data_IF_799671648836
#
_entry.id   IF_799671648836
#
_cell.length_a   1.000
_cell.length_b   1.000
_cell.length_c   1.000
_cell.angle_alpha   90.00
_cell.angle_beta   90.00
_cell.angle_gamma   90.00
#
_symmetry.space_group_name_H-M   'P 1'
#
loop_
_entity.id
_entity.type
_entity.pdbx_description
1 polymer ?
#
# COMPACT_ATOMS: atom_id res chain seq x y z
N UNK A 1 -8.04 -43.02 36.18
CA UNK A 1 -7.58 -43.20 35.15
C UNK A 1 -9.18 -42.93 33.79
N UNK A 2 -8.63 -41.59 33.28
CA UNK A 2 -9.88 -41.12 32.44
C UNK A 2 -9.40 -39.85 31.91
N UNK A 3 -8.70 -40.26 30.71
CA UNK A 3 -7.73 -39.48 30.14
C UNK A 3 -8.85 -38.20 29.21
N UNK A 4 -9.02 -36.61 29.80
CA UNK A 4 -9.91 -35.86 28.57
C UNK A 4 -8.62 -35.74 27.25
N UNK A 5 -9.13 -35.55 26.15
CA UNK A 5 -8.66 -35.04 25.24
C UNK A 5 -9.08 -33.51 24.86
N UNK A 6 -7.42 -33.05 25.44
CA UNK A 6 -7.43 -31.90 24.99
C UNK A 6 -6.84 -31.62 24.08
N UNK A 7 -7.27 -30.42 23.26
CA UNK A 7 -6.48 -29.21 22.43
C UNK A 7 -6.57 -29.09 20.73
N UNK A 8 -6.69 -28.25 20.51
CA UNK A 8 -6.21 -27.35 19.23
C UNK A 8 -6.95 -27.56 17.94
N UNK A 9 -8.19 -26.62 17.61
CA UNK A 9 -8.22 -25.89 16.26
C UNK A 9 -8.27 -24.21 17.14
N UNK A 10 -7.63 -23.41 16.99
CA UNK A 10 -8.63 -21.52 17.68
C UNK A 10 -9.34 -21.61 16.82
N UNK A 11 -10.49 -21.27 17.05
CA UNK A 11 -11.44 -20.51 16.58
C UNK A 11 -10.70 -20.00 15.20
N UNK A 12 -11.45 -20.19 14.20
CA UNK A 12 -10.36 -19.54 13.26
C UNK A 12 -11.76 -18.35 12.73
N UNK A 13 -11.33 -17.01 13.34
CA UNK A 13 -12.30 -16.09 13.65
C UNK A 13 -12.81 -15.90 12.07
N UNK A 14 -13.62 -15.76 11.49
CA UNK A 14 -13.74 -15.66 10.33
C UNK A 14 -13.42 -14.14 9.46
N UNK A 15 -12.44 -14.11 9.15
CA UNK A 15 -11.87 -12.87 8.89
C UNK A 15 -12.39 -12.22 7.32
N UNK A 16 -12.78 -10.70 7.60
CA UNK A 16 -13.09 -10.13 6.47
C UNK A 16 -12.21 -9.96 5.79
N UNK A 17 -11.89 -10.88 4.04
CA UNK A 17 -10.86 -10.71 3.51
C UNK A 17 -9.98 -9.09 3.11
N UNK A 18 -9.20 -9.50 2.60
CA UNK A 18 -8.86 -7.83 2.79
C UNK A 18 -8.87 -6.85 1.34
N UNK A 19 -9.28 -6.00 0.33
CA UNK A 19 -9.50 -5.59 -0.84
C UNK A 19 -8.43 -5.69 -2.00
N UNK A 20 -8.87 -6.18 -3.06
CA UNK A 20 -8.53 -7.13 -4.37
C UNK A 20 -6.67 -6.23 -4.24
N UNK A 21 -6.61 -4.52 -3.59
CA UNK A 21 -5.86 -3.66 -3.36
C UNK A 21 -4.59 -4.02 -2.80
N UNK A 22 -5.30 -4.39 -1.40
CA UNK A 22 -4.44 -5.08 -0.63
C UNK A 22 -3.56 -6.68 -0.53
N UNK A 23 -4.11 -7.76 -1.65
CA UNK A 23 -3.67 -8.92 -1.41
C UNK A 23 -2.19 -8.71 -1.86
N UNK A 24 -0.99 -9.32 -1.17
CA UNK A 24 0.14 -9.22 -1.16
C UNK A 24 0.63 -7.89 -0.34
N UNK A 25 -0.39 -7.29 0.33
CA UNK A 25 0.92 -5.89 1.15
C UNK A 25 1.72 -5.91 2.08
N UNK A 26 1.68 -7.43 2.91
CA UNK A 26 2.82 -7.52 3.37
C UNK A 26 4.15 -7.30 3.11
N UNK A 27 4.06 -8.73 2.24
CA UNK A 27 5.56 -8.72 1.18
C UNK A 27 6.07 -7.19 0.72
N UNK A 28 4.71 -6.04 0.00
CA UNK A 28 4.72 -4.99 -0.51
C UNK A 28 5.48 -4.27 0.41
N UNK A 29 5.10 -4.18 1.79
CA UNK A 29 5.09 -3.44 2.98
C UNK A 29 6.78 -3.15 3.07
N UNK A 30 7.26 -4.51 3.05
CA UNK A 30 8.49 -5.14 3.51
C UNK A 30 9.56 -4.25 2.25
N UNK A 31 9.49 -4.34 0.54
CA UNK A 31 9.54 -3.93 -0.50
C UNK A 31 10.17 -2.23 0.08
N UNK A 32 9.32 -1.40 0.62
CA UNK A 32 8.62 -0.33 0.03
C UNK A 32 8.68 0.84 1.43
N UNK A 33 8.12 0.42 2.45
CA UNK A 33 8.77 1.07 3.71
C UNK A 33 10.22 0.97 4.12
N UNK A 34 10.61 2.27 4.72
CA UNK A 34 12.21 1.98 5.13
C UNK A 34 13.14 2.49 4.04
N UNK A 35 12.33 3.20 2.90
CA UNK A 35 13.15 3.66 2.17
C UNK A 35 12.81 4.74 1.39
N UNK A 36 13.88 5.77 1.15
CA UNK A 36 13.33 6.83 0.32
C UNK A 36 14.79 7.25 -0.69
N UNK A 37 15.18 6.66 -1.66
CA UNK A 37 16.18 6.53 -2.21
C UNK A 37 16.07 7.88 -3.23
N UNK A 38 17.13 8.65 -3.48
CA UNK A 38 17.18 9.88 -3.94
C UNK A 38 16.13 10.74 -3.63
N UNK A 39 15.26 11.25 -2.10
CA UNK A 39 14.57 11.87 -2.22
C UNK A 39 14.70 12.72 -0.42
N UNK A 40 15.23 13.83 0.14
CA UNK A 40 14.87 14.19 0.85
C UNK A 40 13.44 14.53 1.37
N UNK A 41 12.61 13.77 2.15
CA UNK A 41 11.70 14.15 2.82
C UNK A 41 11.06 13.97 4.41
N UNK A 42 10.20 15.69 4.26
CA UNK A 42 9.43 15.68 5.51
C UNK A 42 8.45 15.42 5.81
N UNK A 43 7.64 14.55 6.49
CA UNK A 43 6.24 14.53 7.06
C UNK A 43 5.99 14.78 8.57
N UNK A 44 5.26 15.84 8.63
CA UNK A 44 4.54 16.65 9.61
C UNK A 44 3.04 15.78 9.90
N UNK A 45 2.77 15.25 10.69
CA UNK A 45 1.10 14.94 11.21
C UNK A 45 1.04 15.44 12.42
N UNK A 46 0.15 16.49 12.56
CA UNK A 46 -0.54 16.71 13.80
C UNK A 46 -2.21 16.70 13.74
N UNK A 47 -2.60 16.80 14.84
CA UNK A 47 -3.99 16.77 14.97
C UNK A 47 -4.33 17.77 16.35
N UNK A 48 -5.30 18.45 15.85
CA UNK A 48 -6.14 19.72 16.07
C UNK A 48 -7.02 18.41 17.57
N UNK A 49 -7.30 20.14 18.68
CA UNK A 49 -7.92 19.89 19.85
C UNK A 49 -9.75 19.24 18.84
N UNK A 50 -9.91 19.90 17.92
CA UNK A 50 -11.65 19.20 17.43
C UNK A 50 -11.14 18.01 16.40
N UNK A 51 -10.25 17.36 17.00
CA UNK A 51 -10.15 16.22 16.08
C UNK A 51 -9.58 16.07 14.76
N UNK A 52 -8.97 17.38 13.90
CA UNK A 52 -9.08 17.54 12.82
C UNK A 52 -7.21 16.95 12.46
N UNK A 53 -6.82 16.34 12.01
CA UNK A 53 -5.35 15.70 11.48
C UNK A 53 -4.94 16.47 10.29
N UNK A 54 -3.51 17.09 10.22
CA UNK A 54 -3.14 17.58 9.14
C UNK A 54 -2.22 16.96 9.02
N UNK A 55 -1.41 16.68 7.64
CA UNK A 55 -0.45 15.90 7.07
C UNK A 55 0.18 16.75 6.33
N UNK A 56 1.06 17.64 6.61
CA UNK A 56 1.71 18.06 5.80
C UNK A 56 3.47 17.46 5.64
N UNK A 57 3.44 17.44 3.71
CA UNK A 57 4.45 16.47 3.51
C UNK A 57 5.21 17.43 2.32
N UNK A 58 6.56 17.55 2.97
CA UNK A 58 7.49 18.13 1.67
C UNK A 58 8.68 17.20 0.93
N UNK A 59 8.87 17.10 0.29
CA UNK A 59 10.17 16.21 -0.32
C UNK A 59 10.68 17.25 -1.53
N UNK A 60 12.09 16.67 -1.94
CA UNK A 60 13.34 17.69 -2.89
C UNK A 60 13.95 15.81 -3.48
N UNK A 61 13.80 15.87 -4.69
CA UNK A 61 14.51 15.06 -5.04
C UNK A 61 15.65 15.59 -5.55
N UNK A 62 16.54 14.67 -5.21
CA UNK A 62 17.98 14.88 -5.24
C UNK A 62 18.97 15.02 -6.57
N UNK A 63 18.21 14.07 -7.88
CA UNK A 63 18.64 13.82 -8.97
C UNK A 63 18.11 15.04 -9.48
N UNK A 64 16.93 15.64 -9.72
CA UNK A 64 16.70 16.59 -10.24
C UNK A 64 16.79 18.22 -9.81
N UNK A 65 16.98 18.11 -8.91
CA UNK A 65 16.23 19.25 -7.95
C UNK A 65 14.98 19.81 -7.89
N UNK A 66 14.06 18.90 -8.01
CA UNK A 66 12.65 19.69 -8.08
C UNK A 66 11.92 19.18 -6.58
N UNK A 67 11.66 20.04 -6.01
CA UNK A 67 10.75 20.20 -4.57
C UNK A 67 9.32 19.86 -5.03
N UNK A 68 8.50 19.33 -4.05
CA UNK A 68 7.39 18.73 -4.47
C UNK A 68 6.44 19.18 -2.69
N UNK A 69 5.47 19.72 -2.54
CA UNK A 69 4.63 19.50 -1.16
C UNK A 69 3.12 19.29 -1.19
N UNK A 70 2.69 18.81 -0.34
CA UNK A 70 1.50 18.54 -0.27
C UNK A 70 1.00 19.00 1.30
N UNK A 71 -0.28 19.38 1.57
CA UNK A 71 -1.12 19.75 2.44
C UNK A 71 -2.75 18.73 2.45
N UNK A 72 -2.51 17.43 3.26
CA UNK A 72 -3.43 17.03 3.40
C UNK A 72 -4.36 17.44 4.67
N UNK A 73 -5.53 17.52 4.50
CA UNK A 73 -6.63 17.73 6.02
C UNK A 73 -8.11 16.64 6.14
N UNK A 74 -7.40 15.71 7.22
CA UNK A 74 -8.73 15.09 7.65
C UNK A 74 -9.68 15.17 8.70
N UNK A 75 -10.76 15.07 8.27
CA UNK A 75 -12.13 15.45 9.37
C UNK A 75 -12.50 14.14 9.70
N UNK A 76 -13.19 13.13 10.54
CA UNK A 76 -13.60 12.54 11.12
C UNK A 76 -14.96 12.79 11.92
N UNK A 77 -16.01 12.63 11.35
CA UNK A 77 -16.96 12.76 12.11
C UNK A 77 -17.91 11.59 12.42
N UNK A 78 -17.28 10.70 13.69
CA UNK A 78 -17.80 9.87 13.92
C UNK A 78 -19.05 9.33 13.87
N UNK A 79 -19.84 10.23 15.19
CA UNK A 79 -21.10 10.14 14.83
C UNK A 79 -22.10 9.63 13.21
N UNK A 80 -21.46 10.27 12.97
CA UNK A 80 -22.32 10.25 11.27
C UNK A 80 -21.36 9.55 10.42
N UNK A 81 -20.50 8.44 10.89
CA UNK A 81 -19.88 7.71 9.78
C UNK A 81 -19.08 8.37 8.85
N UNK A 82 -18.94 9.50 8.84
CA UNK A 82 -18.45 10.51 7.73
C UNK A 82 -17.12 11.23 7.85
N UNK A 83 -16.00 10.81 6.99
CA UNK A 83 -14.93 11.28 6.83
C UNK A 83 -14.97 12.19 5.61
N UNK A 84 -13.93 13.82 5.69
CA UNK A 84 -13.79 14.43 4.56
C UNK A 84 -12.25 14.69 4.73
N UNK A 85 -11.64 14.69 3.71
CA UNK A 85 -10.32 14.30 3.16
C UNK A 85 -10.09 15.51 2.41
N UNK A 86 -9.19 16.45 2.66
CA UNK A 86 -9.04 17.59 1.60
C UNK A 86 -7.16 17.40 1.38
N UNK A 87 -6.41 17.30 0.26
CA UNK A 87 -5.09 17.28 0.10
C UNK A 87 -5.16 18.76 -1.19
N UNK A 88 -4.18 19.24 -1.36
CA UNK A 88 -3.82 20.50 -2.63
C UNK A 88 -2.04 19.93 -2.00
N UNK A 89 -2.02 19.86 -2.93
CA UNK A 89 -0.45 20.19 -3.77
C UNK A 89 0.14 21.28 -4.41
N UNK A 90 1.61 21.36 -4.60
CA UNK A 90 2.29 22.27 -4.87
C UNK A 90 1.88 22.28 -6.22
N UNK A 91 1.37 21.75 -7.02
CA UNK A 91 0.88 21.18 -8.59
C UNK A 91 -0.30 22.10 -8.67
N UNK A 92 -0.34 22.85 -7.70
CA UNK A 92 -2.06 23.31 -7.37
C UNK A 92 -3.49 22.33 -8.03
N UNK A 93 -3.15 20.93 -7.35
CA UNK A 93 -4.20 20.03 -7.48
C UNK A 93 -4.63 19.89 -6.28
N UNK A 94 -6.00 19.71 -6.29
CA UNK A 94 -7.12 20.08 -5.11
C UNK A 94 -7.70 18.66 -5.20
N UNK A 95 -7.88 18.18 -4.34
CA UNK A 95 -8.48 16.90 -4.17
C UNK A 95 -9.03 16.83 -2.76
N UNK A 96 -10.62 15.93 -2.66
CA UNK A 96 -11.88 15.97 -2.33
C UNK A 96 -12.14 14.55 -2.06
N UNK A 97 -11.92 14.15 -0.98
CA UNK A 97 -12.47 12.76 -0.77
C UNK A 97 -13.59 13.22 0.67
N UNK A 98 -14.96 12.64 0.55
CA UNK A 98 -16.30 12.34 1.19
C UNK A 98 -16.64 10.86 1.05
N UNK A 99 -16.02 10.17 2.26
CA UNK A 99 -16.34 8.94 2.92
C UNK A 99 -17.54 9.12 3.71
N UNK A 100 -18.22 8.15 3.38
CA UNK A 100 -19.54 7.48 4.51
C UNK A 100 -19.47 5.96 5.01
N UNK A 101 -18.75 5.12 6.11
CA UNK A 101 -19.14 3.94 6.40
C UNK A 101 -20.26 3.47 7.22
N UNK A 102 -20.37 2.40 7.25
CA UNK A 102 -21.24 1.76 7.97
C UNK A 102 -22.81 2.51 8.25
N UNK A 103 -22.96 3.50 7.85
CA UNK A 103 -24.33 4.31 7.62
C UNK A 103 -25.30 3.22 6.99
N UNK A 104 -25.55 3.15 5.95
CA UNK A 104 -26.93 2.54 5.24
C UNK A 104 -26.47 0.63 5.21
N UNK A 105 -25.73 -0.16 5.57
CA UNK A 105 -25.36 -1.49 6.15
C UNK A 105 -23.43 -1.46 6.43
N UNK A 106 -23.91 -2.40 7.50
CA UNK A 106 -22.23 -2.57 8.24
C UNK A 106 -21.65 -3.62 7.09
N UNK A 107 -20.21 -2.82 7.09
CA UNK A 107 -19.54 -3.17 5.95
C UNK A 107 -19.52 -2.38 4.62
N UNK A 108 -20.40 -1.63 4.56
CA UNK A 108 -20.48 -0.25 3.05
C UNK A 108 -19.64 0.51 3.73
N UNK A 109 -19.15 1.05 2.69
CA UNK A 109 -18.17 2.09 2.52
C UNK A 109 -18.92 2.83 0.92
N UNK A 110 -18.75 4.11 0.97
CA UNK A 110 -19.22 4.92 -0.41
C UNK A 110 -17.92 5.54 -0.17
N UNK A 111 -17.33 6.50 -0.98
CA UNK A 111 -16.70 7.65 -1.06
C UNK A 111 -16.61 8.49 -2.41
N UNK A 112 -16.84 9.93 -2.31
CA UNK A 112 -17.04 10.48 -3.74
C UNK A 112 -15.40 11.12 -3.58
N UNK A 113 -14.64 10.55 -4.36
CA UNK A 113 -13.40 11.67 -4.75
C UNK A 113 -13.51 12.66 -5.96
N UNK A 114 -12.95 14.01 -5.82
CA UNK A 114 -12.82 14.60 -6.85
C UNK A 114 -11.58 15.41 -6.48
N UNK A 115 -11.39 15.81 -8.07
CA UNK A 115 -9.62 16.45 -8.39
C UNK A 115 -10.10 17.63 -9.21
N UNK A 116 -9.41 18.64 -8.56
CA UNK A 116 -9.37 19.68 -9.57
C UNK A 116 -8.35 20.39 -9.60
N UNK A 117 -7.94 20.55 -11.00
CA UNK A 117 -6.40 21.71 -11.18
C UNK A 117 -7.13 23.17 -12.06
N UNK A 118 -6.69 24.02 -11.06
CA UNK A 118 -7.25 25.19 -11.29
C UNK A 118 -6.64 25.58 -12.59
N UNK A 119 -5.24 25.57 -12.66
CA UNK A 119 -4.51 26.28 -13.68
C UNK A 119 -4.91 25.90 -15.31
N UNK A 120 -5.35 24.35 -14.96
CA UNK A 120 -6.10 23.79 -16.61
C UNK A 120 -7.53 23.85 -16.68
N UNK A 121 -8.38 23.89 -15.14
CA UNK A 121 -9.40 23.66 -15.36
C UNK A 121 -10.00 22.26 -14.88
N UNK A 122 -9.24 20.99 -15.80
CA UNK A 122 -9.36 19.95 -15.64
C UNK A 122 -9.88 19.57 -14.10
N UNK A 123 -11.07 18.95 -14.31
CA UNK A 123 -11.90 18.11 -13.61
C UNK A 123 -11.48 17.04 -13.50
N UNK A 124 -11.68 15.97 -12.44
CA UNK A 124 -12.19 14.39 -12.61
C UNK A 124 -13.15 13.97 -11.28
N UNK A 125 -13.36 13.10 -11.09
CA UNK A 125 -14.24 12.37 -10.24
C UNK A 125 -14.57 10.94 -10.08
N UNK A 126 -14.75 10.42 -8.91
CA UNK A 126 -13.99 9.11 -8.67
C UNK A 126 -15.53 8.55 -7.87
N UNK A 127 -16.87 7.71 -7.86
CA UNK A 127 -17.65 7.18 -6.85
C UNK A 127 -16.63 5.88 -6.83
N UNK A 128 -16.28 5.87 -5.69
CA UNK A 128 -16.13 4.36 -4.78
C UNK A 128 -17.09 3.76 -4.12
N UNK A 129 -17.60 2.42 -4.03
CA UNK A 129 -17.85 1.73 -3.07
C UNK A 129 -17.56 0.23 -3.32
N UNK A 130 -17.46 -0.05 -1.41
CA UNK A 130 -16.98 -1.30 -0.97
C UNK A 130 -17.99 -2.05 -0.21
N UNK A 131 -17.93 -3.26 -0.41
CA UNK A 131 -18.46 -3.66 0.70
C UNK A 131 -18.10 -5.08 1.13
N UNK A 132 -17.78 -5.01 2.19
CA UNK A 132 -16.80 -5.93 3.50
C UNK A 132 -17.92 -7.11 3.92
N UNK A 133 -17.64 -8.44 4.30
CA UNK A 133 -18.49 -8.90 5.22
C UNK A 133 -17.17 -10.69 5.43
N UNK A 134 -17.93 -11.54 6.55
CA UNK A 134 -17.50 -12.53 6.43
C UNK A 134 -17.02 -13.30 5.10
N UNK A 135 -15.94 -13.93 5.29
CA UNK A 135 -15.76 -14.33 3.95
C UNK A 135 -15.37 -13.38 2.01
N UNK A 136 -15.91 -12.27 2.43
CA UNK A 136 -16.10 -11.51 1.08
C UNK A 136 -16.10 -10.30 1.26
N UNK A 137 -15.07 -9.81 0.17
CA UNK A 137 -15.01 -8.02 0.11
C UNK A 137 -15.39 -7.71 -1.30
N UNK A 138 -16.19 -6.80 -1.73
CA UNK A 138 -16.38 -6.59 -2.94
C UNK A 138 -16.11 -4.70 -2.74
N UNK A 139 -15.62 -4.22 -4.07
CA UNK A 139 -14.97 -3.15 -4.68
C UNK A 139 -15.54 -2.97 -5.86
N UNK A 140 -16.47 -1.33 -6.26
CA UNK A 140 -16.80 -1.17 -7.56
C UNK A 140 -16.38 0.59 -7.23
N UNK A 141 -15.45 1.06 -8.53
CA UNK A 141 -15.21 2.21 -8.55
C UNK A 141 -15.75 2.75 -9.93
N UNK A 142 -16.37 4.03 -10.15
CA UNK A 142 -16.72 4.62 -11.30
C UNK A 142 -16.09 5.68 -11.41
N UNK A 143 -15.41 5.96 -12.66
CA UNK A 143 -14.14 6.78 -13.16
C UNK A 143 -14.86 7.79 -13.87
N UNK A 144 -15.01 9.33 -13.52
CA UNK A 144 -15.98 9.92 -14.58
C UNK A 144 -14.94 10.42 -15.98
N UNK A 145 -13.61 10.60 -15.57
CA UNK A 145 -12.70 11.67 -17.03
C UNK A 145 -13.02 10.33 -17.98
N UNK A 146 -13.02 9.26 -17.96
CA UNK A 146 -13.40 8.25 -19.07
C UNK A 146 -14.17 7.46 -18.51
N UNK A 147 -15.34 7.13 -18.71
CA UNK A 147 -16.05 5.92 -17.93
C UNK A 147 -15.88 4.93 -17.97
N UNK A 148 -15.03 4.52 -16.79
CA UNK A 148 -14.46 3.17 -16.92
C UNK A 148 -14.70 2.62 -15.25
N UNK A 149 -15.36 1.85 -15.44
CA UNK A 149 -15.94 0.57 -14.54
C UNK A 149 -14.99 -0.42 -14.13
N UNK A 150 -14.36 0.08 -12.36
CA UNK A 150 -13.27 -1.06 -11.92
C UNK A 150 -14.32 -1.90 -11.03
N UNK A 151 -14.28 -3.15 -11.10
CA UNK A 151 -15.25 -3.87 -10.10
C UNK A 151 -13.66 -4.52 -9.28
N UNK A 152 -13.96 -5.36 -8.38
CA UNK A 152 -12.91 -6.31 -7.29
C UNK A 152 -13.71 -7.14 -6.48
N UNK A 153 -13.71 -8.27 -6.14
CA UNK A 153 -14.19 -9.51 -5.53
C UNK A 153 -13.33 -10.10 -4.66
N UNK A 154 -13.07 -10.22 -3.41
CA UNK A 154 -12.41 -11.26 -3.44
C UNK A 154 -13.02 -12.04 -2.13
N UNK A 155 -12.90 -13.54 -2.22
CA UNK A 155 -13.45 -14.56 -1.43
C UNK A 155 -12.07 -14.74 -0.42
N UNK A 156 -12.34 -15.11 0.76
CA UNK A 156 -11.35 -15.69 1.40
C UNK A 156 -12.58 -16.76 2.53
N UNK A 157 -11.02 -18.13 2.42
CA UNK A 157 -12.10 -18.99 3.18
C UNK A 157 -10.73 -20.09 3.92
N UNK A 158 -11.09 -20.26 4.95
CA UNK A 158 -9.50 -21.22 5.87
C UNK A 158 -8.22 -20.57 5.60
N UNK A 159 -8.01 -19.34 5.36
CA UNK A 159 -6.81 -18.73 4.69
C UNK A 159 -6.41 -18.45 3.59
N UNK A 160 -7.20 -19.19 2.75
CA UNK A 160 -7.35 -18.83 1.09
C UNK A 160 -8.00 -17.86 0.98
N UNK A 161 -7.25 -17.12 -0.21
CA UNK A 161 -8.09 -16.08 -0.61
C UNK A 161 -7.76 -16.28 -2.00
N UNK A 162 -9.39 -15.69 -3.30
CA UNK A 162 -9.20 -15.85 -4.32
C UNK A 162 -9.32 -14.72 -4.39
N UNK A 163 -8.41 -14.07 -5.64
CA UNK A 163 -9.13 -12.30 -5.99
C UNK A 163 -9.76 -12.10 -7.61
N UNK A 164 -10.25 -11.96 -7.81
CA UNK A 164 -10.56 -11.04 -8.76
C UNK A 164 -10.70 -9.46 -9.41
N UNK A 165 -10.39 -8.98 -10.07
CA UNK A 165 -10.16 -7.27 -10.42
C UNK A 165 -10.56 -7.55 -12.15
N UNK A 166 -11.57 -6.37 -12.24
CA UNK A 166 -11.79 -6.20 -13.73
C UNK A 166 -11.72 -4.67 -13.85
N UNK A 167 -11.21 -4.04 -15.44
CA UNK A 167 -12.00 -2.68 -15.82
C UNK A 167 -12.40 -2.91 -16.84
N UNK A 168 -13.65 -1.83 -17.41
CA UNK A 168 -14.68 -1.76 -18.53
C UNK A 168 -14.12 -0.40 -18.59
N UNK A 169 -14.28 -0.16 -19.66
CA UNK A 169 -13.83 1.10 -20.50
C UNK A 169 -15.33 1.21 -21.17
N UNK A 170 -16.23 2.05 -21.03
CA UNK A 170 -17.55 1.97 -21.62
C UNK A 170 -18.24 2.97 -22.86
N UNK A 171 -16.72 3.89 -22.60
CA UNK A 171 -17.05 4.59 -24.06
C UNK A 171 -16.23 3.92 -25.48
N UNK A 172 -15.18 2.85 -24.72
CA UNK A 172 -14.85 1.89 -25.96
C UNK A 172 -15.59 0.87 -26.01
N UNK A 173 -16.70 0.34 -25.10
CA UNK A 173 -17.14 -0.78 -24.85
C UNK A 173 -16.00 -2.24 -24.66
N UNK A 174 -14.93 -1.84 -23.68
CA UNK A 174 -14.38 -3.06 -24.00
C UNK A 174 -13.35 -3.29 -22.29
N UNK A 175 -13.15 -3.99 -22.31
CA UNK A 175 -12.12 -5.05 -20.82
C UNK A 175 -10.79 -4.53 -21.10
N UNK A 176 -10.48 -3.62 -20.22
CA UNK A 176 -9.26 -2.74 -20.08
C UNK A 176 -8.57 -3.66 -19.28
N UNK A 177 -8.66 -3.95 -18.18
CA UNK A 177 -7.95 -4.35 -17.29
C UNK A 177 -9.08 -6.29 -16.54
N UNK A 178 -7.79 -7.04 -16.75
CA UNK A 178 -8.48 -8.72 -16.69
C UNK A 178 -7.60 -9.31 -15.45
N UNK A 179 -7.74 -9.15 -14.26
CA UNK A 179 -6.92 -9.17 -12.95
C UNK A 179 -7.37 -10.70 -12.46
N UNK A 180 -6.47 -11.97 -11.63
CA UNK A 180 -6.42 -12.49 -11.09
C UNK A 180 -5.42 -12.77 -9.99
N UNK A 181 -6.21 -13.03 -8.57
CA UNK A 181 -5.11 -13.21 -7.78
C UNK A 181 -5.56 -14.58 -6.88
N UNK A 182 -4.50 -15.49 -6.60
CA UNK A 182 -5.09 -15.98 -5.43
C UNK A 182 -3.34 -15.94 -4.26
N UNK A 183 -4.09 -16.21 -3.06
CA UNK A 183 -3.44 -16.01 -2.07
C UNK A 183 -3.98 -17.04 -0.73
N UNK A 184 -2.57 -17.65 0.59
CA UNK A 184 -2.74 -17.69 1.15
C UNK A 184 -2.30 -17.11 2.47
N UNK A 185 -3.13 -17.27 3.24
CA UNK A 185 -2.47 -16.70 4.94
C UNK A 185 -2.78 -17.32 6.11
N UNK A 186 -1.75 -17.21 6.53
CA UNK A 186 -1.18 -18.23 7.71
C UNK A 186 -1.00 -17.51 8.83
N UNK A 187 -0.61 -18.13 10.03
CA UNK A 187 -0.51 -16.25 11.34
C UNK A 187 0.77 -15.95 11.24
N UNK A 188 1.92 -16.64 10.52
CA UNK A 188 3.57 -16.35 10.25
C UNK A 188 3.61 -15.95 8.85
N UNK A 189 2.67 -16.19 8.05
CA UNK A 189 3.50 -16.41 6.51
C UNK A 189 2.34 -16.02 5.52
N UNK A 190 2.63 -15.10 4.29
CA UNK A 190 1.81 -14.82 3.44
C UNK A 190 2.11 -15.41 1.97
N UNK A 191 1.20 -16.13 1.27
CA UNK A 191 1.54 -16.20 -0.33
C UNK A 191 0.81 -15.38 -0.92
N UNK A 192 0.95 -14.90 -1.97
CA UNK A 192 0.09 -14.28 -3.06
C UNK A 192 1.02 -14.12 -4.17
N UNK A 193 0.09 -14.62 -5.43
CA UNK A 193 0.13 -14.66 -6.59
C UNK A 193 -1.03 -14.04 -7.42
N UNK A 194 -0.20 -13.56 -8.23
CA UNK A 194 -1.96 -12.71 -9.34
C UNK A 194 -0.90 -12.88 -10.65
N UNK A 195 -2.30 -13.10 -11.96
CA UNK A 195 -2.15 -12.70 -13.17
C UNK A 195 -2.71 -11.04 -13.62
N UNK A 196 -2.00 -10.77 -14.56
CA UNK A 196 -2.52 -9.43 -15.07
C UNK A 196 -2.62 -9.37 -16.56
N UNK A 197 -4.17 -9.56 -16.89
CA UNK A 197 -4.40 -9.53 -18.54
C UNK A 197 -3.59 -10.64 -18.87
N UNK A 198 -3.39 -11.82 -18.54
CA UNK A 198 -3.11 -13.15 -18.82
C UNK A 198 -1.34 -12.93 -19.28
N UNK A 199 -0.78 -12.07 -19.41
CA UNK A 199 0.20 -11.71 -19.80
C UNK A 199 1.67 -11.72 -18.41
N UNK A 200 0.97 -10.45 -17.46
CA UNK A 200 1.74 -10.42 -16.61
C UNK A 200 1.83 -11.33 -15.26
N UNK A 201 2.78 -12.09 -14.46
CA UNK A 201 2.61 -13.20 -13.29
C UNK A 201 3.49 -12.23 -12.12
N UNK A 202 2.95 -12.61 -11.47
CA UNK A 202 3.44 -12.08 -10.36
C UNK A 202 3.31 -12.58 -9.27
N UNK A 203 3.76 -13.17 -7.65
CA UNK A 203 4.20 -13.93 -6.58
C UNK A 203 5.37 -13.13 -5.92
N UNK A 204 4.78 -13.42 -4.34
CA UNK A 204 5.21 -12.34 -3.31
C UNK A 204 5.33 -13.44 -2.33
N UNK A 205 5.88 -13.97 -1.20
CA UNK A 205 6.07 -14.50 -0.27
C UNK A 205 6.31 -13.44 1.14
N UNK A 206 5.49 -13.03 2.10
CA UNK A 206 6.10 -12.79 3.07
C UNK A 206 6.11 -13.75 4.29
N UNK A 207 7.19 -13.36 5.28
CA UNK A 207 7.46 -14.60 6.13
C UNK A 207 7.76 -13.79 7.48
N UNK A 208 6.82 -13.62 8.79
CA UNK A 208 7.41 -13.10 10.01
C UNK A 208 7.83 -14.18 10.56
N UNK A 209 9.59 -13.94 10.71
CA UNK A 209 10.35 -15.39 11.21
C UNK A 209 10.50 -15.46 12.61
N UNK A 210 10.27 -14.19 13.46
CA UNK A 210 10.08 -14.00 14.67
C UNK A 210 9.42 -12.59 14.86
N UNK A 211 9.64 -11.87 16.37
CA UNK A 211 9.19 -10.73 16.78
C UNK A 211 10.21 -9.52 16.25
N UNK A 212 11.33 -9.79 15.76
CA UNK A 212 12.94 -9.01 15.55
C UNK A 212 12.88 -8.94 13.94
N UNK A 213 12.69 -10.13 13.27
CA UNK A 213 12.59 -10.08 11.67
C UNK A 213 11.71 -10.40 10.84
N UNK A 214 11.25 -9.76 9.96
CA UNK A 214 10.64 -10.47 8.44
C UNK A 214 11.24 -10.01 7.12
N UNK A 215 10.74 -10.84 6.33
CA UNK A 215 11.40 -11.45 5.21
C UNK A 215 9.95 -11.22 4.22
N UNK A 216 10.64 -10.77 2.99
CA UNK A 216 9.62 -11.00 2.14
C UNK A 216 10.26 -11.00 0.72
N UNK A 217 9.71 -11.98 -0.54
CA UNK A 217 10.17 -12.22 -1.53
C UNK A 217 9.42 -11.82 -2.58
N UNK A 218 9.34 -11.35 -3.96
CA UNK A 218 8.78 -11.28 -4.96
C UNK A 218 9.55 -12.25 -6.05
N UNK A 219 8.55 -11.77 -7.08
CA UNK A 219 8.80 -13.05 -8.18
C UNK A 219 8.02 -12.02 -9.51
N UNK A 220 8.10 -11.68 -10.56
CA UNK A 220 7.62 -11.42 -11.24
C UNK A 220 8.39 -11.51 -12.95
N UNK A 221 7.14 -12.25 -14.13
CA UNK A 221 7.42 -12.51 -14.98
C UNK A 221 6.59 -12.05 -16.35
N UNK A 222 7.03 -12.17 -17.63
CA UNK A 222 5.85 -11.56 -18.75
C UNK A 222 6.22 -12.66 -19.81
N UNK A 223 4.80 -13.38 -19.80
CA UNK A 223 4.44 -14.00 -20.65
C UNK A 223 5.34 -13.70 -22.41
N UNK A 224 6.46 -14.59 -22.84
CA UNK A 224 6.70 -14.68 -24.53
C UNK A 224 8.06 -13.92 -23.99
N UNK A 225 8.36 -13.16 -22.74
CA UNK A 225 9.87 -12.83 -22.14
C UNK A 225 10.73 -13.51 -21.16
N UNK A 226 12.03 -14.18 -21.88
CA UNK A 226 12.97 -14.64 -21.04
C UNK A 226 13.21 -13.89 -19.50
N UNK A 227 13.01 -12.72 -19.65
CA UNK A 227 13.06 -11.91 -18.06
C UNK A 227 12.11 -12.14 -17.19
N UNK A 228 13.83 -12.49 -15.97
CA UNK A 228 12.25 -12.50 -14.77
C UNK A 228 12.78 -11.60 -13.95
N UNK A 229 11.71 -10.71 -12.76
CA UNK A 229 12.60 -9.95 -12.57
C UNK A 229 11.88 -10.70 -10.73
N UNK A 230 13.57 -10.78 -9.77
CA UNK A 230 12.98 -11.38 -8.53
C UNK A 230 13.66 -10.61 -7.21
N UNK A 231 13.46 -10.51 -6.40
CA UNK A 231 13.61 -9.25 -4.80
C UNK A 231 13.32 -10.33 -3.76
N UNK A 232 14.95 -9.98 -2.77
CA UNK A 232 14.55 -10.25 -1.19
C UNK A 232 14.79 -9.48 -0.84
N UNK A 233 13.95 -9.10 0.19
CA UNK A 233 13.96 -7.91 1.45
C UNK A 233 14.03 -8.64 2.54
N UNK A 234 14.50 -8.04 3.51
CA UNK A 234 13.77 -8.06 4.99
C UNK A 234 13.82 -6.87 6.09
N UNK A 235 12.94 -6.66 6.76
CA UNK A 235 13.37 -5.87 8.05
C UNK A 235 13.71 -6.76 9.28
N UNK A 236 14.49 -6.34 9.88
CA UNK A 236 15.45 -6.21 11.39
C UNK A 236 15.36 -5.29 12.29
N UNK A 237 14.21 -5.51 13.19
CA UNK A 237 14.38 -4.56 14.31
C UNK A 237 15.65 -4.58 15.25
N UNK A 238 16.51 -3.84 15.61
CA UNK A 238 17.33 -3.94 16.80
C UNK A 238 17.69 -3.50 17.09
N UNK A 239 16.33 -2.75 17.80
CA UNK A 239 15.95 -2.37 19.55
C UNK A 239 14.21 -1.68 18.80
N UNK A 240 13.95 -1.58 20.42
CA UNK A 240 12.56 -0.61 20.13
C UNK A 240 12.12 0.98 19.62
N UNK A 241 13.18 1.53 19.00
CA UNK A 241 13.10 2.32 18.89
C UNK A 241 14.32 2.64 17.16
N UNK A 242 14.54 1.71 17.21
CA UNK A 242 15.89 1.62 15.89
C UNK A 242 15.21 -0.33 15.14
N UNK A 243 15.38 0.05 12.97
CA UNK A 243 15.61 -0.59 12.59
C UNK A 243 15.77 -0.79 11.15
N UNK A 244 16.41 -1.77 10.81
CA UNK A 244 17.42 -1.74 9.49
C UNK A 244 16.43 -2.74 8.18
N UNK A 245 16.09 -2.05 7.24
CA UNK A 245 16.01 -2.62 6.42
C UNK A 245 16.71 -3.07 5.33
N UNK A 246 16.62 -4.22 4.38
CA UNK A 246 17.38 -4.55 3.16
C UNK A 246 16.84 -5.17 2.03
N UNK A 247 16.95 -4.73 1.09
CA UNK A 247 16.47 -5.37 -0.31
C UNK A 247 17.71 -5.49 -1.25
N UNK A 248 17.72 -7.06 -2.01
CA UNK A 248 18.54 -7.00 -3.37
C UNK A 248 17.50 -7.56 -4.47
N UNK A 249 17.66 -6.99 -5.56
CA UNK A 249 17.08 -7.97 -6.93
C UNK A 249 18.27 -8.23 -7.88
N UNK A 250 17.36 -9.50 -8.94
CA UNK A 250 18.34 -9.55 -9.67
C UNK A 250 18.69 -8.99 -10.97
N UNK A 251 18.54 -7.54 -10.81
CA UNK A 251 19.29 -6.29 -11.81
C UNK A 251 20.54 -5.97 -10.96
N UNK A 252 21.13 -6.54 -9.40
CA UNK A 252 21.95 -6.53 -9.05
C UNK A 252 22.38 -4.91 -8.03
N UNK A 253 20.42 -4.36 -7.67
CA UNK A 253 20.72 -3.47 -7.06
C UNK A 253 20.57 -4.09 -5.48
N UNK A 254 21.11 -3.38 -4.67
CA UNK A 254 20.74 -3.40 -3.11
C UNK A 254 20.57 -2.28 -2.62
N UNK A 255 19.79 -2.02 -1.78
CA UNK A 255 18.79 -1.30 -1.17
C UNK A 255 18.84 -1.51 0.35
N UNK A 256 19.62 -0.39 1.13
CA UNK A 256 19.35 -0.54 2.79
C UNK A 256 18.84 0.80 3.16
N UNK A 257 18.14 0.55 4.44
CA UNK A 257 17.31 1.59 5.26
C UNK A 257 17.76 1.22 6.58
N UNK A 258 17.78 2.72 7.18
CA UNK A 258 17.96 2.44 8.80
C UNK A 258 17.08 3.75 9.10
N UNK A 259 16.30 3.20 10.11
CA UNK A 259 15.24 3.91 10.60
C UNK A 259 15.17 4.17 12.30
N UNK A 260 15.17 5.20 12.80
CA UNK A 260 15.98 5.26 13.97
C UNK A 260 14.59 6.69 14.64
N UNK A 261 14.08 5.84 15.95
CA UNK A 261 13.05 6.89 16.69
C UNK A 261 14.15 7.63 17.82
N UNK A 262 14.22 8.92 17.52
CA UNK A 262 14.74 10.11 18.17
C UNK A 262 14.49 10.19 19.62
N UNK A 263 13.29 10.69 19.48
CA UNK A 263 11.93 10.46 21.00
C UNK A 263 10.23 10.52 20.16
N UNK A 264 9.49 10.05 21.24
CA UNK A 264 8.27 9.93 20.77
C UNK A 264 7.60 10.85 19.99
N UNK A 265 7.05 10.71 18.88
CA UNK A 265 6.55 11.44 17.75
C UNK A 265 7.96 11.97 16.78
N UNK A 266 9.31 11.73 16.94
CA UNK A 266 10.50 12.07 15.89
C UNK A 266 11.19 10.57 15.82
N UNK A 267 10.84 10.72 14.04
CA UNK A 267 11.27 9.68 13.49
C UNK A 267 12.90 9.93 12.34
N UNK A 268 13.31 9.62 12.05
CA UNK A 268 14.77 9.85 11.06
C UNK A 268 15.07 8.21 10.29
N UNK A 269 15.00 8.66 9.13
CA UNK A 269 15.10 7.27 8.11
C UNK A 269 15.86 7.69 7.28
N UNK A 270 17.31 7.08 7.26
CA UNK A 270 18.29 7.09 6.45
C UNK A 270 18.26 5.89 5.32
N UNK A 271 18.16 6.06 3.93
CA UNK A 271 18.20 4.98 3.41
C UNK A 271 19.29 5.23 1.68
N UNK A 272 19.70 4.29 1.09
CA UNK A 272 21.05 4.19 0.39
C UNK A 272 20.79 3.50 -1.01
N UNK A 273 20.49 3.23 -2.27
CA UNK A 273 20.61 2.13 -3.05
C UNK A 273 21.97 2.40 -4.01
N UNK A 274 22.27 1.13 -3.92
CA UNK A 274 23.61 0.57 -4.23
C UNK A 274 23.49 0.00 -6.24
N UNK A 275 23.89 0.38 -7.05
CA UNK A 275 24.42 -0.01 -8.04
C UNK A 275 25.07 -0.92 -8.05
N UNK A 276 25.19 -2.24 -7.82
CA UNK A 276 26.24 -3.33 -7.62
C UNK A 276 26.65 -3.34 -9.08
N UNK A 277 26.21 -3.27 -10.21
CA UNK A 277 26.76 -3.64 -11.19
C UNK A 277 28.07 -2.62 -12.00
N UNK A 278 27.82 -1.18 -10.93
CA UNK A 278 27.77 0.09 -11.05
C UNK A 278 28.93 0.56 -9.91
N UNK A 279 29.53 -0.33 -8.95
CA UNK A 279 29.74 0.07 -7.89
C UNK A 279 30.85 0.81 -7.72
N UNK A 280 32.16 0.78 -8.71
CA UNK A 280 33.08 1.63 -8.84
C UNK A 280 32.95 3.01 -9.16
N UNK A 281 31.60 2.93 -10.30
CA UNK A 281 31.40 4.31 -11.00
C UNK A 281 30.28 4.88 -10.89
N UNK A 282 29.44 4.93 -9.32
CA UNK A 282 28.53 5.89 -9.18
C UNK A 282 27.40 5.13 -9.50
N UNK A 283 26.26 5.98 -9.54
CA UNK A 283 24.88 5.85 -10.29
C UNK A 283 24.25 5.17 -8.35
N UNK A 284 24.52 5.52 -7.21
CA UNK A 284 24.16 5.33 -6.33
C UNK A 284 22.85 6.37 -5.84
N UNK A 285 22.05 6.38 -4.84
CA UNK A 285 20.95 7.21 -4.70
C UNK A 285 20.61 7.27 -3.15
N UNK A 286 21.17 8.24 -2.50
CA UNK A 286 20.81 8.30 -1.03
C UNK A 286 19.65 8.98 -0.99
N UNK A 287 18.83 8.89 0.48
CA UNK A 287 17.41 9.49 0.65
C UNK A 287 17.44 9.42 2.32
N UNK A 288 16.62 10.61 2.41
CA UNK A 288 16.48 10.68 3.95
C UNK A 288 14.36 11.25 4.37
N UNK A 289 14.64 10.33 5.20
CA UNK A 289 13.39 11.17 5.93
C UNK A 289 13.05 11.42 7.46
N UNK A 290 12.31 12.76 7.50
CA UNK A 290 12.06 12.48 8.87
C UNK A 290 10.49 12.63 8.92
N UNK A 291 9.69 12.03 9.96
CA UNK A 291 8.88 12.05 10.10
C UNK A 291 8.32 12.60 11.50
N UNK A 292 7.12 13.56 11.88
CA UNK A 292 7.10 14.50 13.56
C UNK A 292 5.48 13.92 13.47
N UNK A 293 5.43 13.43 14.49
CA UNK A 293 3.97 13.46 14.56
C UNK A 293 3.57 13.75 16.09
N UNK A 294 2.26 14.47 16.07
CA UNK A 294 1.98 15.66 17.54
C UNK A 294 0.58 15.61 17.69
#
# INVERSE_FOLDING_TARGET
>A
LSVQPGCRFPSCIMAVPPSYSDLGKAAKDIFSKGYGFGVVKLDLKTKSQSGVEFNTSGSSNTDTGKAAGSLETKYKMKELGLTFNQKWNTDNTLATEVTVEDQLAQGLKVALDTSFVPNTGKKSGKLKTGYKRDYVNLGCDIDFEGPIIHAAAVLGYEGWLAGYQMAFDTAKSKLAQNNFALGYRAGDFQLHTNVNDGTEFGGSIYQKVNDELETAVTLAWTAGSNNTRFGIAAKYKLDKDASLSAKVNNASLIGVGYTQSLRPGVKVTLSALIDGKNFNAGGHKVGMGFELEA
#
